data_IF_200472354765
#
_entry.id   IF_200472354765
#
_cell.length_a   1.000
_cell.length_b   1.000
_cell.length_c   1.000
_cell.angle_alpha   90.00
_cell.angle_beta   90.00
_cell.angle_gamma   90.00
#
_symmetry.space_group_name_H-M   'P 1'
#
loop_
_entity.id
_entity.type
_entity.pdbx_description
1 polymer ?
#
# COMPACT_ATOMS: atom_id res chain seq x y z
N UNK A 1 -7.86 -14.93 23.24
CA UNK A 1 -6.85 -14.02 23.07
C UNK A 1 -6.71 -12.88 23.33
N UNK A 2 -5.79 -12.43 24.32
CA UNK A 2 -5.77 -10.83 24.22
C UNK A 2 -5.44 -10.19 22.54
N UNK A 3 -6.56 -9.18 22.64
CA UNK A 3 -6.11 -8.65 21.55
C UNK A 3 -4.98 -7.55 21.39
N UNK A 4 -4.13 -7.61 20.19
CA UNK A 4 -2.76 -7.46 20.40
C UNK A 4 -2.93 -6.02 20.42
N UNK A 5 -2.30 -4.70 21.27
CA UNK A 5 -2.40 -3.32 21.35
C UNK A 5 -1.40 -3.09 20.42
N UNK A 6 -2.16 -2.40 19.16
CA UNK A 6 -1.05 -2.05 17.80
C UNK A 6 -1.34 -0.39 18.26
N UNK A 7 -0.20 0.25 17.54
CA UNK A 7 -0.13 1.39 16.66
C UNK A 7 0.49 1.47 15.69
N UNK A 8 -0.12 2.38 15.03
CA UNK A 8 0.59 3.13 13.49
C UNK A 8 1.69 4.35 13.67
N UNK A 9 2.61 4.51 13.17
CA UNK A 9 3.25 5.84 13.19
C UNK A 9 4.00 5.75 11.88
N UNK A 10 4.65 7.03 11.60
CA UNK A 10 5.31 7.05 9.86
C UNK A 10 6.58 6.56 11.08
N UNK A 11 7.75 5.70 10.34
CA UNK A 11 8.97 5.59 10.32
C UNK A 11 9.86 7.05 10.67
N UNK A 12 10.50 6.67 11.82
CA UNK A 12 11.51 7.54 12.37
C UNK A 12 13.28 7.20 12.02
N UNK A 13 14.19 8.04 11.73
CA UNK A 13 15.17 8.10 11.70
C UNK A 13 16.12 6.79 12.16
N UNK A 14 15.31 7.04 13.81
CA UNK A 14 16.65 6.65 15.52
C UNK A 14 15.79 4.80 15.06
N UNK A 15 14.70 4.75 14.11
CA UNK A 15 13.90 3.24 14.94
C UNK A 15 15.37 2.13 13.95
N UNK A 16 15.26 0.95 15.24
CA UNK A 16 15.92 -0.31 15.07
C UNK A 16 14.89 -1.11 13.94
N UNK A 17 15.57 -1.49 12.60
CA UNK A 17 14.21 -2.26 11.59
C UNK A 17 15.37 -3.55 11.59
N UNK A 18 16.57 -3.58 12.39
CA UNK A 18 17.44 -4.75 11.78
C UNK A 18 16.78 -5.95 12.15
N UNK A 19 15.81 -6.82 13.03
CA UNK A 19 15.19 -7.48 13.25
C UNK A 19 13.99 -8.07 12.67
N UNK A 20 13.62 -7.09 11.77
CA UNK A 20 12.00 -7.30 11.12
C UNK A 20 12.40 -8.08 10.48
N UNK A 21 11.64 -9.24 9.66
CA UNK A 21 11.86 -10.48 8.88
C UNK A 21 10.28 -10.82 8.43
N UNK A 22 10.18 -10.14 6.86
CA UNK A 22 8.91 -10.85 6.21
C UNK A 22 8.79 -12.54 5.94
N UNK A 23 10.09 -12.66 5.83
CA UNK A 23 9.87 -14.04 5.09
C UNK A 23 10.35 -13.63 3.58
N UNK A 24 9.99 -12.33 2.86
CA UNK A 24 9.97 -11.97 1.52
C UNK A 24 11.74 -11.08 1.28
N UNK A 25 12.77 -11.72 0.57
CA UNK A 25 13.66 -10.78 1.09
C UNK A 25 14.50 -9.63 0.47
N UNK A 26 12.88 -9.29 -0.45
CA UNK A 26 13.01 -7.86 -1.46
C UNK A 26 12.50 -6.98 -0.73
N UNK A 27 11.47 -7.41 0.13
CA UNK A 27 10.29 -6.63 0.77
C UNK A 27 10.92 -6.37 2.82
N UNK A 28 12.31 -7.20 3.00
CA UNK A 28 13.32 -6.63 3.95
C UNK A 28 14.43 -6.47 3.88
N UNK A 29 14.98 -6.71 2.62
CA UNK A 29 16.12 -5.18 2.34
C UNK A 29 15.09 -4.09 1.78
N UNK A 30 14.41 -3.86 1.04
CA UNK A 30 13.86 -2.55 1.11
C UNK A 30 13.62 -1.60 2.51
N UNK A 31 12.67 -2.49 3.39
CA UNK A 31 12.63 -1.83 4.79
C UNK A 31 14.02 -1.48 5.49
N UNK A 32 15.02 -2.44 5.36
CA UNK A 32 16.29 -2.39 6.31
C UNK A 32 16.96 -1.31 5.83
N UNK A 33 17.03 -1.00 4.49
CA UNK A 33 18.22 -0.27 3.77
C UNK A 33 17.66 0.98 2.96
N UNK A 34 16.38 1.07 2.18
CA UNK A 34 15.90 2.05 1.04
C UNK A 34 14.87 2.64 2.07
N UNK A 35 13.75 2.02 3.11
CA UNK A 35 12.65 2.79 3.12
C UNK A 35 13.22 4.15 4.08
N UNK A 36 14.21 4.15 5.17
CA UNK A 36 14.41 5.81 5.35
C UNK A 36 15.61 6.57 4.76
N UNK A 37 15.90 5.84 3.83
CA UNK A 37 17.16 6.63 2.75
C UNK A 37 15.52 7.35 2.02
N UNK A 38 14.64 6.77 1.23
CA UNK A 38 13.58 7.27 0.52
C UNK A 38 12.92 8.21 0.77
N UNK A 39 12.41 8.12 2.29
CA UNK A 39 11.90 8.93 3.19
C UNK A 39 12.58 10.50 3.63
N UNK A 40 13.68 10.53 4.14
CA UNK A 40 14.67 11.29 5.23
C UNK A 40 15.01 11.99 3.63
N UNK A 41 15.71 11.45 3.03
CA UNK A 41 16.78 12.07 2.06
C UNK A 41 16.02 12.55 0.79
N UNK A 42 15.42 11.39 0.04
CA UNK A 42 15.28 11.59 -1.08
C UNK A 42 13.74 12.07 -1.38
N UNK A 43 12.64 12.21 0.01
CA UNK A 43 11.26 12.52 -0.60
C UNK A 43 9.93 11.68 -1.15
N UNK A 44 10.68 10.70 -1.82
CA UNK A 44 9.70 10.04 -2.35
C UNK A 44 8.84 9.04 -2.32
N UNK A 45 8.56 8.98 -1.04
CA UNK A 45 7.29 7.98 -0.16
C UNK A 45 7.25 8.17 1.17
N UNK A 46 6.77 7.98 2.14
CA UNK A 46 6.71 7.56 3.79
C UNK A 46 6.22 6.15 4.17
N UNK A 47 7.18 5.54 4.90
CA UNK A 47 6.96 4.41 5.88
C UNK A 47 6.28 4.49 6.79
N UNK A 48 5.19 3.89 6.87
CA UNK A 48 4.39 3.62 8.09
C UNK A 48 4.46 2.23 8.95
N UNK A 49 4.84 2.51 9.98
CA UNK A 49 5.41 1.39 10.55
C UNK A 49 3.95 1.18 11.80
N UNK A 50 3.84 -0.38 11.83
CA UNK A 50 2.73 -0.96 12.87
C UNK A 50 3.59 -1.63 14.08
N UNK A 51 3.04 -1.31 15.09
CA UNK A 51 4.45 -1.05 16.61
C UNK A 51 2.82 -2.48 17.35
N UNK A 52 3.38 -3.63 18.40
CA UNK A 52 3.29 -3.71 19.06
C UNK A 52 3.92 -3.45 20.54
N UNK A 53 3.83 -2.80 21.39
CA UNK A 53 5.00 -2.35 22.49
C UNK A 53 5.62 -1.48 21.59
N UNK A 54 6.97 -1.94 21.59
CA UNK A 54 8.55 -1.64 21.04
C UNK A 54 8.88 -2.07 20.00
N UNK A 55 8.20 -3.09 19.43
CA UNK A 55 8.20 -3.95 18.55
C UNK A 55 7.69 -3.78 17.12
N UNK A 56 8.72 -3.39 16.06
CA UNK A 56 7.72 -3.42 14.69
C UNK A 56 7.51 -4.91 13.96
N UNK A 57 5.93 -4.62 13.80
CA UNK A 57 5.42 -6.08 13.49
C UNK A 57 4.79 -6.32 11.55
N UNK A 58 5.31 -4.82 11.04
CA UNK A 58 4.67 -4.89 9.86
C UNK A 58 4.77 -3.28 9.52
N UNK A 59 5.13 -3.13 7.86
CA UNK A 59 5.12 -1.53 7.12
C UNK A 59 4.47 -1.79 6.12
N UNK A 60 3.94 -0.23 5.76
CA UNK A 60 3.31 0.20 4.48
C UNK A 60 4.20 1.14 3.88
N UNK A 61 4.51 1.19 2.90
CA UNK A 61 5.39 2.40 2.26
C UNK A 61 4.01 2.93 1.33
N UNK A 62 3.83 3.99 1.27
CA UNK A 62 3.30 4.68 0.36
C UNK A 62 3.90 6.14 -0.35
N UNK A 63 3.37 6.36 -1.66
CA UNK A 63 3.88 7.79 -2.18
C UNK A 63 2.41 8.01 -3.06
N UNK A 64 2.75 9.29 -3.35
CA UNK A 64 2.00 10.27 -4.46
C UNK A 64 2.23 9.42 -5.67
N UNK A 65 1.42 9.04 -6.55
CA UNK A 65 1.49 8.91 -8.03
C UNK A 65 -0.11 9.64 -8.94
N UNK A 66 0.26 9.33 -10.08
CA UNK A 66 -1.11 9.85 -11.28
C UNK A 66 -1.31 8.35 -12.02
N UNK A 67 -2.44 8.26 -12.29
CA UNK A 67 -3.28 7.61 -13.53
C UNK A 67 -3.67 7.67 -14.45
N UNK A 68 -3.32 7.27 -15.62
CA UNK A 68 -4.34 7.67 -16.72
C UNK A 68 -5.75 7.46 -16.46
N UNK A 69 -6.68 8.20 -17.38
CA UNK A 69 -8.11 7.36 -17.08
C UNK A 69 -8.18 5.80 -17.60
N UNK A 70 -7.50 6.12 -18.91
CA UNK A 70 -7.82 4.79 -19.48
C UNK A 70 -7.09 3.42 -19.22
N UNK A 71 -6.20 3.67 -18.42
CA UNK A 71 -5.57 2.74 -17.43
C UNK A 71 -6.95 2.14 -16.29
N UNK A 72 -7.76 2.78 -16.04
CA UNK A 72 -8.29 2.92 -14.49
C UNK A 72 -9.25 1.43 -15.44
N UNK A 73 -10.41 0.32 -14.17
CA UNK A 73 -11.10 -0.45 -14.25
C UNK A 73 -12.43 0.44 -15.23
N UNK A 74 -13.15 -0.24 -15.91
CA UNK A 74 -13.96 -0.22 -16.59
C UNK A 74 -14.90 0.74 -15.61
N UNK A 75 -15.25 0.20 -14.63
CA UNK A 75 -16.58 0.79 -13.81
C UNK A 75 -16.27 2.13 -12.88
N UNK A 76 -15.06 2.44 -13.12
CA UNK A 76 -14.74 3.28 -12.59
C UNK A 76 -14.08 4.70 -13.48
N UNK A 77 -14.25 4.78 -15.31
CA UNK A 77 -14.02 5.77 -16.02
C UNK A 77 -14.75 6.68 -16.26
N UNK A 78 -16.19 6.17 -15.52
CA UNK A 78 -17.25 6.75 -15.95
C UNK A 78 -17.39 8.77 -15.29
N UNK A 79 -17.36 9.41 -16.06
CA UNK A 79 -17.35 11.06 -15.41
C UNK A 79 -16.10 11.75 -15.06
N UNK A 80 -15.19 10.87 -15.09
CA UNK A 80 -13.83 11.00 -15.42
C UNK A 80 -13.04 12.12 -16.69
N UNK A 81 -12.28 13.07 -15.84
CA UNK A 81 -11.53 14.09 -16.98
C UNK A 81 -10.99 13.03 -17.61
N UNK A 82 -9.88 13.51 -18.83
CA UNK A 82 -8.82 12.60 -19.65
C UNK A 82 -7.97 13.23 -19.50
N UNK A 83 -7.09 13.48 -18.22
CA UNK A 83 -5.87 13.90 -17.93
C UNK A 83 -5.42 13.10 -16.39
N UNK A 84 -4.29 13.16 -15.97
CA UNK A 84 -3.88 12.54 -15.40
C UNK A 84 -4.26 12.60 -13.73
N UNK A 85 -4.45 11.61 -13.18
CA UNK A 85 -5.65 11.62 -12.40
C UNK A 85 -4.59 11.20 -10.74
N UNK A 86 -4.73 12.11 -9.82
CA UNK A 86 -4.10 11.47 -8.73
C UNK A 86 -4.66 10.46 -8.09
N UNK A 87 -3.62 9.46 -7.49
CA UNK A 87 -3.66 8.47 -6.81
C UNK A 87 -3.09 8.32 -5.55
N UNK A 88 -3.04 7.69 -4.00
CA UNK A 88 -1.74 7.23 -3.47
C UNK A 88 -1.51 5.27 -3.48
N UNK A 89 -0.49 5.55 -4.61
CA UNK A 89 0.68 4.29 -4.38
C UNK A 89 0.80 3.89 -3.28
N UNK A 90 0.82 2.25 -2.81
CA UNK A 90 1.29 1.19 -1.91
C UNK A 90 2.18 0.81 -2.92
N UNK A 91 3.34 1.00 -1.96
CA UNK A 91 4.88 0.71 -3.17
C UNK A 91 5.14 -0.61 -2.23
N UNK A 92 5.15 -1.15 -1.00
CA UNK A 92 5.23 -1.66 0.18
C UNK A 92 4.64 -2.30 0.92
N UNK A 93 4.03 -3.41 1.21
CA UNK A 93 3.09 -3.56 2.25
C UNK A 93 3.62 -5.47 2.99
N UNK A 94 4.12 -5.12 4.26
CA UNK A 94 4.80 -6.53 4.90
C UNK A 94 4.27 -6.48 6.36
N UNK A 95 4.32 -7.70 6.51
CA UNK A 95 3.88 -8.51 7.93
C UNK A 95 5.37 -8.91 8.86
N UNK A 96 5.72 -9.13 9.70
CA UNK A 96 6.67 -10.11 10.10
C UNK A 96 5.92 -10.91 10.24
N UNK A 97 6.92 -11.94 9.60
CA UNK A 97 6.68 -13.07 9.90
C UNK A 97 5.89 -14.10 11.14
N UNK A 98 6.25 -13.63 12.31
CA UNK A 98 5.85 -13.96 13.65
C UNK A 98 4.51 -13.76 14.03
N UNK A 99 4.05 -12.81 12.94
CA UNK A 99 2.96 -12.32 13.29
C UNK A 99 1.87 -12.71 12.10
N UNK A 100 2.30 -13.01 10.87
CA UNK A 100 1.33 -13.21 9.81
C UNK A 100 -0.12 -14.24 10.07
N UNK A 101 -1.08 -14.22 9.60
CA UNK A 101 -2.35 -14.77 10.06
C UNK A 101 -3.01 -14.15 10.60
N UNK A 102 -2.94 -12.87 11.56
CA UNK A 102 -3.45 -12.67 12.87
C UNK A 102 -4.39 -11.46 12.07
N UNK A 103 -4.40 -10.93 10.86
CA UNK A 103 -5.26 -9.94 10.40
C UNK A 103 -4.66 -8.67 9.97
N UNK A 104 -3.49 -8.48 10.49
CA UNK A 104 -2.57 -7.26 10.38
C UNK A 104 -2.16 -6.76 9.35
N UNK A 105 -2.54 -7.72 8.21
CA UNK A 105 -2.45 -7.23 6.92
C UNK A 105 -3.88 -6.11 6.16
N UNK A 106 -4.75 -6.01 6.93
CA UNK A 106 -6.02 -5.49 6.90
C UNK A 106 -6.04 -4.67 7.28
N UNK A 107 -5.50 -4.54 8.73
CA UNK A 107 -5.17 -3.32 9.85
C UNK A 107 -4.32 -2.20 9.23
N UNK A 108 -3.73 -2.55 8.50
CA UNK A 108 -2.54 -1.79 7.98
C UNK A 108 -2.95 -1.28 6.77
N UNK A 109 -3.80 -2.04 6.09
CA UNK A 109 -4.40 -1.17 4.90
C UNK A 109 -5.57 -0.39 5.23
N UNK A 110 -6.25 -0.68 5.80
CA UNK A 110 -7.33 -0.02 6.54
C UNK A 110 -6.48 1.56 7.19
N UNK A 111 -5.72 1.69 7.43
CA UNK A 111 -4.85 2.59 8.13
C UNK A 111 -4.43 3.57 7.16
N UNK A 112 -3.84 2.38 5.71
CA UNK A 112 -3.84 3.38 4.82
C UNK A 112 -5.20 3.89 3.98
N UNK A 113 -5.96 3.37 4.13
CA UNK A 113 -7.55 3.85 3.41
C UNK A 113 -7.93 5.52 4.25
N UNK A 114 -7.31 5.80 5.01
CA UNK A 114 -7.29 6.97 6.21
C UNK A 114 -6.43 7.92 5.73
N UNK A 115 -5.07 7.71 4.86
CA UNK A 115 -4.01 8.37 4.60
C UNK A 115 -4.66 9.10 2.84
N UNK A 116 -5.53 8.21 2.68
CA UNK A 116 -5.65 8.36 1.04
C UNK A 116 -7.13 9.57 1.28
N UNK A 117 -7.56 9.33 2.26
CA UNK A 117 -9.19 10.26 2.49
C UNK A 117 -8.37 11.18 2.54
N UNK A 118 -7.20 11.52 3.65
CA UNK A 118 -6.54 12.85 4.32
C UNK A 118 -6.05 13.49 2.79
N UNK A 119 -5.35 12.51 1.83
CA UNK A 119 -4.74 12.80 0.72
C UNK A 119 -6.21 13.49 -0.53
N UNK A 120 -7.26 12.91 -0.01
CA UNK A 120 -8.30 13.68 -1.04
C UNK A 120 -8.78 14.58 -0.48
N UNK A 121 -8.75 14.80 0.51
CA UNK A 121 -9.48 16.38 1.15
C UNK A 121 -7.88 17.41 1.51
N UNK A 122 -7.06 17.39 1.15
CA UNK A 122 -5.73 17.84 1.03
C UNK A 122 -5.47 18.92 -0.74
N UNK A 123 -5.21 17.67 -1.13
CA UNK A 123 -5.09 17.83 -2.42
C UNK A 123 -5.86 17.00 -3.91
N UNK A 124 -6.28 16.18 -3.48
CA UNK A 124 -7.64 15.41 -4.77
C UNK A 124 -6.33 13.75 -4.74
N UNK A 125 -7.93 12.96 -4.77
CA UNK A 125 -7.10 11.74 -4.94
C UNK A 125 -8.35 10.33 -5.53
N UNK A 126 -8.02 10.29 -6.80
CA UNK A 126 -9.09 9.21 -7.10
C UNK A 126 -9.22 8.03 -6.80
N UNK A 127 -8.28 7.39 -5.69
CA UNK A 127 -7.90 6.00 -5.41
C UNK A 127 -6.76 5.54 -4.78
N UNK A 128 -6.89 4.11 -4.77
CA UNK A 128 -5.23 3.48 -4.39
C UNK A 128 -4.75 2.75 -5.33
N UNK A 129 -3.39 2.90 -5.82
CA UNK A 129 -3.18 1.80 -6.52
C UNK A 129 -2.14 1.05 -5.82
N UNK A 130 -1.69 -0.14 -5.99
CA UNK A 130 -0.89 -1.40 -5.67
C UNK A 130 -0.81 -2.05 -7.06
N UNK A 131 0.58 -2.39 -6.69
CA UNK A 131 1.37 -3.40 -7.69
C UNK A 131 1.56 -4.85 -6.88
N UNK A 132 0.15 -5.46 -7.13
CA UNK A 132 0.17 -6.79 -6.50
C UNK A 132 0.79 -8.02 -6.93
N UNK A 133 1.72 -8.68 -6.03
CA UNK A 133 2.57 -9.75 -6.47
C UNK A 133 1.79 -11.05 -6.36
N UNK A 134 2.26 -12.31 -7.39
CA UNK A 134 1.06 -12.93 -8.03
C UNK A 134 0.34 -13.54 -6.48
N UNK A 135 1.40 -13.77 -5.67
CA UNK A 135 0.74 -14.34 -4.09
C UNK A 135 -0.24 -13.62 -3.52
N UNK A 136 -0.30 -12.42 -3.63
CA UNK A 136 -1.03 -11.25 -2.88
C UNK A 136 -2.52 -10.50 -3.21
N UNK A 137 -2.56 -11.23 -4.86
CA UNK A 137 -3.60 -11.04 -5.65
C UNK A 137 -4.99 -10.96 -5.20
N UNK A 138 -4.87 -12.69 -4.68
CA UNK A 138 -6.53 -12.78 -4.02
C UNK A 138 -6.41 -12.29 -2.73
N UNK A 139 -5.45 -11.76 -2.01
CA UNK A 139 -5.66 -10.60 -0.82
C UNK A 139 -6.31 -9.10 -1.41
N UNK A 140 -5.57 -8.59 -2.14
CA UNK A 140 -6.04 -7.41 -2.55
C UNK A 140 -7.68 -7.95 -3.60
N UNK A 141 -7.74 -8.57 -4.16
CA UNK A 141 -8.88 -8.41 -4.77
C UNK A 141 -10.26 -9.24 -4.07
N UNK A 142 -10.44 -9.35 -2.58
CA UNK A 142 -11.24 -9.71 -1.35
C UNK A 142 -11.45 -8.64 -0.66
N UNK A 143 -10.81 -7.10 -1.10
CA UNK A 143 -10.82 -6.12 -0.60
C UNK A 143 -11.57 -5.24 -0.97
N UNK A 144 -11.26 -5.44 -2.40
CA UNK A 144 -12.20 -4.91 -3.58
C UNK A 144 -11.24 -4.10 -4.60
N UNK A 145 -9.79 -4.38 -4.49
CA UNK A 145 -9.01 -4.11 -5.74
C UNK A 145 -9.44 -4.74 -7.08
N UNK A 146 -9.20 -3.58 -8.04
CA UNK A 146 -9.55 -4.36 -9.12
C UNK A 146 -8.66 -4.51 -10.47
N UNK A 147 -8.21 -5.60 -11.20
CA UNK A 147 -7.11 -5.13 -11.66
C UNK A 147 -6.88 -3.64 -12.99
N UNK A 148 -6.00 -3.36 -13.10
CA UNK A 148 -5.90 -1.85 -14.19
C UNK A 148 -5.89 -2.57 -15.56
N UNK A 149 -6.25 -2.09 -16.28
CA UNK A 149 -6.53 -2.70 -18.07
C UNK A 149 -5.15 -1.49 -18.30
N UNK A 150 -3.89 -1.81 -18.10
CA UNK A 150 -2.24 -1.36 -18.39
C UNK A 150 -2.64 -2.91 -19.23
N UNK A 151 -1.83 -2.26 -20.90
CA UNK A 151 -1.14 -2.92 -21.77
C UNK A 151 0.20 -3.15 -20.86
N UNK A 152 -0.19 -4.81 -20.94
CA UNK A 152 1.09 -5.66 -20.39
C UNK A 152 2.12 -5.50 -21.35
N UNK A 153 3.30 -4.58 -21.34
CA UNK A 153 4.39 -4.59 -22.08
C UNK A 153 5.07 -6.24 -22.27
N UNK A 154 6.02 -6.27 -23.19
CA UNK A 154 6.69 -7.75 -23.36
C UNK A 154 7.48 -7.83 -22.18
N UNK A 155 7.34 -9.23 -21.95
CA UNK A 155 7.65 -9.58 -20.59
C UNK A 155 8.71 -10.38 -20.50
N UNK A 156 9.84 -9.73 -20.00
CA UNK A 156 10.88 -11.18 -19.40
C UNK A 156 10.88 -11.90 -18.61
N UNK A 157 11.60 -13.18 -18.77
CA UNK A 157 10.87 -14.37 -18.08
C UNK A 157 10.27 -14.51 -16.37
N UNK A 158 10.26 -13.12 -15.87
CA UNK A 158 9.86 -12.94 -14.67
C UNK A 158 8.67 -12.58 -14.34
N UNK A 159 7.57 -13.44 -13.44
CA UNK A 159 6.42 -12.55 -13.14
C UNK A 159 5.97 -11.63 -12.48
N UNK A 160 5.56 -10.31 -13.74
CA UNK A 160 5.39 -8.90 -12.99
C UNK A 160 4.24 -9.04 -11.90
N UNK A 161 4.20 -7.76 -11.21
CA UNK A 161 3.82 -7.46 -10.59
C UNK A 161 2.22 -6.94 -11.06
N UNK A 162 1.27 -7.34 -10.74
CA UNK A 162 -0.12 -6.56 -11.29
C UNK A 162 -0.76 -5.44 -10.96
N UNK A 163 -0.78 -4.76 -11.37
CA UNK A 163 -1.44 -3.58 -10.68
C UNK A 163 -2.41 -3.46 -10.48
N UNK A 164 -3.41 -2.82 -9.42
CA UNK A 164 -4.84 -3.23 -8.86
C UNK A 164 -5.03 -1.80 -8.40
N UNK A 165 -6.17 -1.28 -8.47
CA UNK A 165 -6.93 -0.08 -8.13
C UNK A 165 -8.22 -0.38 -6.93
N UNK A 166 -8.03 0.27 -6.12
CA UNK A 166 -9.64 0.68 -5.26
C UNK A 166 -10.02 1.75 -5.28
N UNK A 167 -11.43 2.60 -5.62
CA UNK A 167 -11.65 3.85 -6.21
C UNK A 167 -11.64 4.46 -4.40
N UNK A 168 -12.17 5.50 -4.70
CA UNK A 168 -12.09 6.71 -3.35
C UNK A 168 -13.30 6.53 -3.33
N UNK A 169 -14.59 6.10 -3.56
CA UNK A 169 -15.88 5.87 -3.52
C UNK A 169 -16.12 4.61 -2.68
N UNK A 170 -15.46 3.47 -2.71
CA UNK A 170 -15.34 2.42 -2.26
C UNK A 170 -14.87 2.16 -0.56
N UNK A 171 -13.92 3.58 -0.47
CA UNK A 171 -12.56 3.37 0.45
C UNK A 171 -13.94 4.03 1.22
N UNK A 172 -14.36 5.48 1.06
CA UNK A 172 -15.32 6.18 1.72
C UNK A 172 -16.37 5.30 2.26
N UNK A 173 -17.11 3.97 1.24
CA UNK A 173 -18.45 3.43 2.01
C UNK A 173 -18.02 2.30 2.86
N UNK A 174 -16.28 1.89 2.59
CA UNK A 174 -15.42 0.60 3.61
C UNK A 174 -15.57 1.12 4.95
N UNK A 175 -15.59 2.13 4.98
CA UNK A 175 -14.55 2.67 6.13
C UNK A 175 -15.86 3.66 7.39
N UNK A 176 -17.36 4.04 6.70
CA UNK A 176 -18.47 4.50 7.37
C UNK A 176 -18.91 3.02 7.82
N UNK A 177 -18.70 1.63 7.37
CA UNK A 177 -19.02 1.03 7.84
C UNK A 177 -18.49 0.39 9.69
#
# INVERSE_FOLDING_TARGET
MPELDIQFRALKAKDDKTVFCSGNIELDRFFQRYAGQNQFRHHIGTTYILLTGNKIVGFITVSAGEIAVDDLPSQSRSRLPEYPLPVMRIARLAIDKQFQGLGLGKKILRFSFELALDMKSHYGCVGVVVDAKQESINFYHKLGFLPLETLVGELGDRPQPKPMFLSIKTIEQAIKK
#
